data_IF_729626950909
#
_entry.id   IF_729626950909
#
_cell.length_a   1.000
_cell.length_b   1.000
_cell.length_c   1.000
_cell.angle_alpha   90.00
_cell.angle_beta   90.00
_cell.angle_gamma   90.00
#
_symmetry.space_group_name_H-M   'P 1'
#
loop_
_entity.id
_entity.type
_entity.pdbx_description
1 polymer ?
#
# COMPACT_ATOMS: atom_id res chain seq x y z
N UNK A 1 -18.12 -2.24 -6.37
CA UNK A 1 -18.04 -1.42 -6.43
C UNK A 1 -16.28 -1.16 -6.16
N UNK A 2 -15.74 -0.44 -6.91
CA UNK A 2 -14.11 -0.17 -7.39
C UNK A 2 -13.48 0.91 -6.07
N UNK A 3 -12.60 0.03 -5.51
CA UNK A 3 -12.31 0.56 -3.92
C UNK A 3 -10.48 1.07 -4.64
N UNK A 4 -9.82 1.77 -3.83
CA UNK A 4 -8.75 2.09 -5.03
C UNK A 4 -7.17 2.10 -3.32
N UNK A 5 -6.91 1.11 -3.05
CA UNK A 5 -5.55 1.10 -2.31
C UNK A 5 -4.57 2.10 -2.96
N UNK A 6 -4.56 3.30 -2.13
CA UNK A 6 -3.17 4.26 -2.45
C UNK A 6 -2.29 4.41 -0.85
N UNK A 7 -0.81 4.14 -1.95
CA UNK A 7 -0.47 3.73 -0.69
C UNK A 7 1.67 3.96 -0.96
N UNK A 8 2.53 4.10 -0.32
CA UNK A 8 3.75 4.16 -1.39
C UNK A 8 4.85 4.49 0.20
N UNK A 9 5.86 5.25 -0.73
CA UNK A 9 6.82 5.06 0.17
C UNK A 9 7.09 6.63 1.54
N UNK A 10 7.25 5.88 2.49
CA UNK A 10 7.59 6.91 3.75
C UNK A 10 8.25 8.20 3.55
N UNK A 11 8.89 8.21 2.20
CA UNK A 11 10.27 9.50 2.26
C UNK A 11 9.32 10.23 1.08
N UNK A 12 8.19 9.45 0.47
CA UNK A 12 7.53 10.86 -0.22
C UNK A 12 6.85 11.53 0.53
N UNK A 13 7.09 12.70 0.87
CA UNK A 13 6.16 13.51 1.41
C UNK A 13 5.44 14.91 0.83
N UNK A 14 5.77 14.83 -0.32
CA UNK A 14 4.56 16.14 -1.07
C UNK A 14 4.32 15.16 -2.59
N UNK A 15 3.43 15.55 -3.02
CA UNK A 15 2.54 14.83 -4.02
C UNK A 15 2.76 15.56 -5.24
N UNK A 16 3.30 14.70 -6.32
CA UNK A 16 3.51 15.71 -7.81
C UNK A 16 2.02 15.81 -8.69
N UNK A 17 2.39 17.03 -9.40
CA UNK A 17 0.57 17.58 -9.99
C UNK A 17 0.30 16.06 -10.75
N UNK A 18 1.41 15.17 -11.12
CA UNK A 18 0.63 14.22 -11.94
C UNK A 18 -0.34 13.16 -11.30
N UNK A 19 0.63 13.24 -10.01
CA UNK A 19 -0.22 11.92 -8.88
C UNK A 19 -1.77 12.73 -8.50
N UNK A 20 -1.22 14.19 -7.91
CA UNK A 20 -3.09 14.79 -7.71
C UNK A 20 -3.56 15.10 -8.56
N UNK A 21 -2.94 15.25 -9.94
CA UNK A 21 -4.33 14.84 -11.02
C UNK A 21 -5.06 13.53 -10.91
N UNK A 22 -4.54 12.44 -11.06
CA UNK A 22 -5.00 11.02 -11.40
C UNK A 22 -5.95 10.99 -9.77
N UNK A 23 -5.25 11.48 -8.38
CA UNK A 23 -6.39 11.70 -6.97
C UNK A 23 -7.15 12.31 -7.88
N UNK A 24 -7.31 13.29 -8.41
CA UNK A 24 -8.57 14.17 -8.33
C UNK A 24 -9.60 13.25 -9.77
N UNK A 25 -9.19 12.39 -10.48
CA UNK A 25 -9.72 11.35 -11.44
C UNK A 25 -10.75 10.37 -10.49
N UNK A 26 -10.24 10.69 -9.55
CA UNK A 26 -10.39 8.99 -8.40
C UNK A 26 -11.83 9.36 -7.78
N UNK A 27 -11.82 11.19 -7.44
CA UNK A 27 -12.54 11.73 -6.28
C UNK A 27 -13.97 12.05 -7.49
N UNK A 28 -13.37 12.52 -8.61
CA UNK A 28 -14.32 12.37 -9.65
C UNK A 28 -15.40 11.48 -9.76
N UNK A 29 -14.69 10.62 -9.76
CA UNK A 29 -15.52 9.37 -10.08
C UNK A 29 -15.90 8.54 -8.57
N UNK A 30 -16.00 9.17 -7.46
CA UNK A 30 -17.02 8.89 -6.30
C UNK A 30 -16.45 7.16 -5.84
N UNK A 31 -14.29 6.76 -6.09
CA UNK A 31 -14.41 6.06 -5.86
C UNK A 31 -13.71 5.67 -4.30
N UNK A 32 -14.44 4.73 -3.31
CA UNK A 32 -13.35 4.75 -2.18
C UNK A 32 -11.89 4.36 -1.96
N UNK A 33 -11.20 5.23 -1.45
CA UNK A 33 -9.61 5.28 -1.25
C UNK A 33 -9.60 4.12 0.18
N UNK A 34 -8.91 3.80 0.15
CA UNK A 34 -8.42 2.88 1.43
C UNK A 34 -6.82 3.47 1.43
N UNK A 35 -5.87 4.20 2.43
CA UNK A 35 -5.20 4.59 2.78
C UNK A 35 -4.14 3.75 4.11
N UNK A 36 -3.32 4.20 4.14
CA UNK A 36 -2.33 3.70 5.77
C UNK A 36 -2.22 5.02 6.35
N UNK A 37 -1.86 4.76 7.37
CA UNK A 37 -1.19 5.87 8.65
C UNK A 37 0.14 6.15 8.68
N UNK A 38 0.84 5.83 7.78
CA UNK A 38 2.39 6.08 7.93
C UNK A 38 2.53 7.52 7.55
N UNK A 39 3.83 8.00 7.83
CA UNK A 39 4.28 9.15 7.32
C UNK A 39 4.39 9.60 6.18
N UNK A 40 4.58 10.26 5.33
CA UNK A 40 5.38 10.23 3.63
C UNK A 40 4.29 9.74 2.85
N UNK A 41 3.91 9.34 1.83
CA UNK A 41 3.30 9.12 1.02
C UNK A 41 1.17 9.09 1.34
N UNK A 42 1.36 8.09 2.58
CA UNK A 42 -0.25 7.72 3.62
C UNK A 42 -0.56 9.07 3.61
N UNK A 43 0.44 9.85 4.30
CA UNK A 43 0.00 11.25 5.43
C UNK A 43 -0.08 12.37 4.04
N UNK A 44 0.75 12.24 3.49
CA UNK A 44 0.19 13.37 2.16
C UNK A 44 -0.34 13.02 0.91
N UNK A 45 -1.34 11.85 0.49
CA UNK A 45 -2.63 11.41 0.06
C UNK A 45 -3.11 12.23 1.23
N UNK A 46 -3.35 11.78 2.06
CA UNK A 46 -4.18 12.07 3.61
C UNK A 46 -4.40 13.74 3.69
N UNK A 47 -3.60 14.75 3.18
CA UNK A 47 -3.34 15.74 3.31
C UNK A 47 -4.41 16.27 2.20
N UNK A 48 -3.59 15.93 0.93
CA UNK A 48 -4.09 15.98 -0.51
C UNK A 48 -6.25 15.98 0.13
N UNK A 49 -6.39 14.44 0.18
CA UNK A 49 -7.76 14.05 0.36
C UNK A 49 -8.66 14.93 1.00
N UNK A 50 -8.43 15.38 2.08
CA UNK A 50 -8.47 16.69 3.13
C UNK A 50 -8.58 17.80 2.22
N UNK A 51 -7.84 17.96 1.70
CA UNK A 51 -7.81 19.78 0.62
C UNK A 51 -8.82 19.84 -0.11
N UNK A 52 -9.86 18.65 -0.91
CA UNK A 52 -10.88 18.40 -1.45
C UNK A 52 -11.93 18.05 -0.85
N UNK A 53 -11.63 18.12 0.47
CA UNK A 53 -13.29 18.02 1.19
C UNK A 53 -13.79 16.29 0.60
N UNK A 54 -12.98 15.17 0.23
CA UNK A 54 -13.66 14.11 -0.15
C UNK A 54 -13.24 13.46 0.98
N UNK A 55 -14.74 12.82 1.35
CA UNK A 55 -15.41 12.09 2.28
C UNK A 55 -15.11 10.52 2.26
N UNK A 56 -15.04 9.80 0.79
CA UNK A 56 -15.33 8.47 0.61
C UNK A 56 -13.28 8.17 0.92
N UNK A 57 -13.29 7.88 2.09
CA UNK A 57 -11.54 7.52 2.29
C UNK A 57 -12.27 6.63 3.72
N UNK A 58 -11.19 5.60 4.05
CA UNK A 58 -10.96 4.67 5.28
C UNK A 58 -9.41 4.68 5.48
N UNK A 59 -8.90 5.02 6.39
CA UNK A 59 -7.45 5.21 7.05
C UNK A 59 -7.26 3.72 7.91
N UNK A 60 -6.63 3.40 7.62
CA UNK A 60 -5.85 1.37 8.01
C UNK A 60 -4.75 2.12 8.91
N UNK A 61 -4.70 1.24 10.01
CA UNK A 61 -3.85 1.02 11.14
C UNK A 61 -3.46 -0.21 11.55
N UNK A 62 -2.23 -0.40 11.46
CA UNK A 62 -1.59 -1.77 12.22
C UNK A 62 -1.82 -1.28 14.09
N UNK A 63 -2.45 -2.59 14.33
CA UNK A 63 -2.66 -2.08 16.20
C UNK A 63 -3.91 -1.43 16.38
N UNK A 64 -3.50 -1.17 18.12
CA UNK A 64 -4.68 -0.47 18.59
C UNK A 64 -4.60 1.31 18.12
N UNK A 65 -3.72 1.99 17.80
CA UNK A 65 -4.22 3.31 16.68
C UNK A 65 -3.42 3.89 15.93
N UNK A 66 -4.16 4.64 15.46
CA UNK A 66 -3.51 5.53 13.73
C UNK A 66 -2.68 6.56 14.78
N UNK A 67 -1.42 6.14 13.29
CA UNK A 67 -0.19 7.32 13.61
C UNK A 67 -0.58 9.32 13.10
N UNK A 68 -1.35 8.35 11.61
CA UNK A 68 -2.23 9.62 11.24
C UNK A 68 -3.56 9.31 10.67
N UNK A 69 -4.16 10.11 10.91
CA UNK A 69 -5.97 10.54 10.64
C UNK A 69 -6.22 11.89 10.12
N UNK A 70 -5.13 12.50 9.07
CA UNK A 70 -5.61 14.19 8.97
C UNK A 70 -6.87 14.69 8.63
N UNK A 71 -8.06 13.48 8.26
CA UNK A 71 -9.26 14.27 7.68
C UNK A 71 -10.20 13.55 8.42
N UNK A 72 -9.91 12.95 9.59
CA UNK A 72 -11.01 12.19 10.42
C UNK A 72 -11.63 11.06 10.26
N UNK A 73 -11.68 10.70 9.44
CA UNK A 73 -12.56 9.79 8.25
C UNK A 73 -12.30 8.41 9.26
N UNK A 74 -13.26 7.82 8.92
CA UNK A 74 -13.14 6.07 9.73
C UNK A 74 -12.05 5.50 9.64
N UNK A 75 -11.49 4.81 10.91
CA UNK A 75 -10.22 3.98 11.15
C UNK A 75 -10.96 3.02 11.21
N UNK A 76 -10.09 1.43 10.46
CA UNK A 76 -9.89 0.56 10.59
C UNK A 76 -8.12 -0.04 11.45
N UNK A 77 -8.47 -0.72 12.46
CA UNK A 77 -7.70 -1.09 13.23
C UNK A 77 -7.53 -2.41 12.78
N UNK A 78 -6.16 -2.72 12.40
CA UNK A 78 -5.62 -4.37 12.11
C UNK A 78 -5.04 -4.72 13.21
N UNK A 79 -5.77 -6.01 13.83
CA UNK A 79 -4.70 -6.91 14.74
C UNK A 79 -3.85 -7.63 14.53
N UNK A 80 -2.63 -6.98 15.53
CA UNK A 80 -1.33 -7.36 15.19
C UNK A 80 -0.70 -9.04 15.72
N UNK A 81 -0.94 -10.18 16.01
CA UNK A 81 0.07 -10.86 16.65
C UNK A 81 0.96 -10.27 17.82
N UNK A 82 -0.12 -11.32 18.95
CA UNK A 82 0.36 -10.36 20.24
C UNK A 82 2.36 -11.75 20.27
N UNK A 83 2.77 -11.92 19.21
CA UNK A 83 4.39 -12.31 19.65
C UNK A 83 5.16 -11.85 19.32
N UNK A 84 5.29 -10.28 19.19
CA UNK A 84 5.83 -9.19 18.47
C UNK A 84 6.53 -8.27 19.24
N UNK A 85 7.58 -8.04 20.18
CA UNK A 85 7.54 -7.40 21.12
C UNK A 85 8.35 -6.47 19.92
N UNK A 86 8.51 -6.09 19.55
CA UNK A 86 8.83 -4.91 18.56
C UNK A 86 8.50 -4.49 17.08
N UNK A 87 7.41 -3.47 16.80
CA UNK A 87 7.04 -2.58 15.93
C UNK A 87 8.62 -2.71 14.61
N UNK A 88 8.13 -3.79 13.85
CA UNK A 88 8.84 -4.33 12.67
C UNK A 88 8.52 -4.17 11.40
N UNK A 89 9.18 -4.84 10.14
CA UNK A 89 8.47 -4.82 9.34
C UNK A 89 6.68 -5.80 8.79
N UNK A 90 6.89 -6.62 9.37
CA UNK A 90 5.84 -7.26 9.72
C UNK A 90 4.63 -7.03 10.57
N UNK A 91 4.79 -6.16 11.24
CA UNK A 91 4.31 -5.43 11.87
C UNK A 91 3.37 -4.38 11.63
N UNK A 92 3.91 -3.51 10.69
CA UNK A 92 3.57 -1.83 9.64
C UNK A 92 2.55 -2.82 8.72
N UNK A 93 3.31 -3.95 7.86
CA UNK A 93 2.33 -4.61 6.92
C UNK A 93 1.37 -5.49 6.99
N UNK A 94 0.89 -5.52 8.11
CA UNK A 94 -0.41 -6.33 8.47
C UNK A 94 -1.60 -5.29 8.30
N UNK A 95 -1.81 -3.63 8.15
CA UNK A 95 -2.62 -2.98 7.36
C UNK A 95 -2.63 -3.03 5.59
N UNK A 96 -1.08 -3.53 5.04
CA UNK A 96 -1.08 -3.66 4.18
C UNK A 96 -1.94 -4.37 3.19
N UNK A 97 -1.41 -5.71 4.12
CA UNK A 97 -2.26 -6.62 3.50
C UNK A 97 -3.96 -6.21 3.15
N UNK A 98 -4.13 -6.32 4.76
CA UNK A 98 -5.32 -5.89 4.68
C UNK A 98 -6.54 -4.92 3.52
N UNK A 99 -5.31 -3.96 3.21
CA UNK A 99 -5.87 -3.13 2.33
C UNK A 99 -5.88 -4.11 0.67
N UNK A 100 -4.95 -4.49 1.07
CA UNK A 100 -4.21 -5.27 -0.47
C UNK A 100 -5.75 -6.29 -0.45
N UNK A 101 -6.05 -7.04 0.04
CA UNK A 101 -6.91 -8.28 0.28
C UNK A 101 -8.54 -7.32 -0.49
N UNK A 102 -8.62 -5.78 0.01
CA UNK A 102 -10.13 -5.41 0.14
C UNK A 102 -10.20 -4.65 -1.09
N UNK A 103 -9.07 -3.94 -1.66
CA UNK A 103 -8.61 -3.07 -2.64
C UNK A 103 -9.37 -3.82 -3.53
N UNK A 104 -9.50 -3.22 -5.45
CA UNK A 104 -10.31 -3.28 -6.33
C UNK A 104 -8.67 -3.03 -7.15
N UNK A 105 -8.37 -2.34 -6.90
CA UNK A 105 -6.81 -1.43 -7.88
C UNK A 105 -5.78 -1.12 -6.72
N UNK A 106 -4.56 -0.90 -7.45
CA UNK A 106 -3.24 -0.04 -6.78
C UNK A 106 -2.92 1.42 -6.97
N UNK A 107 -3.03 2.38 -6.39
CA UNK A 107 -2.27 3.37 -6.78
C UNK A 107 -0.69 3.28 -5.81
N UNK A 108 0.27 3.04 -6.29
CA UNK A 108 2.06 2.81 -5.60
C UNK A 108 2.70 4.23 -5.39
N UNK A 109 2.74 5.05 -4.92
CA UNK A 109 3.95 6.10 -5.03
C UNK A 109 5.17 5.23 -4.83
N UNK A 110 5.80 5.18 -5.76
CA UNK A 110 7.44 4.54 -5.50
C UNK A 110 8.81 5.41 -5.49
N UNK A 111 9.50 5.33 -4.10
CA UNK A 111 10.82 5.98 -4.67
C UNK A 111 12.17 5.58 -5.23
N UNK A 112 11.95 4.28 -5.47
CA UNK A 112 13.16 3.80 -6.21
C UNK A 112 14.00 2.22 -5.46
N UNK A 113 13.22 2.62 -3.82
CA UNK A 113 14.04 2.12 -2.94
C UNK A 113 13.03 1.59 -1.97
N UNK A 114 11.67 2.08 -1.35
CA UNK A 114 10.37 1.22 -0.61
C UNK A 114 10.61 -0.14 -1.04
N UNK A 115 10.90 -1.19 -0.52
CA UNK A 115 10.34 -2.35 0.10
C UNK A 115 8.90 -2.60 0.17
N UNK A 116 8.74 -2.01 1.36
CA UNK A 116 7.31 -1.80 1.40
C UNK A 116 5.98 -1.69 0.08
N UNK A 117 6.54 -0.43 -0.05
CA UNK A 117 5.95 -0.17 -1.71
C UNK A 117 5.78 -1.36 -3.00
N UNK A 118 6.86 -1.78 -2.99
CA UNK A 118 7.41 -3.26 -3.85
C UNK A 118 6.37 -4.24 -3.69
N UNK A 119 6.45 -4.32 -1.86
CA UNK A 119 5.51 -5.55 -1.25
C UNK A 119 3.85 -5.07 -2.04
N UNK A 120 3.44 -4.05 -1.72
CA UNK A 120 2.18 -4.07 -1.71
C UNK A 120 2.15 -4.05 -3.39
N UNK A 121 3.06 -3.67 -4.24
CA UNK A 121 2.55 -4.18 -5.69
C UNK A 121 2.35 -5.73 -5.98
N UNK A 122 3.46 -6.41 -5.26
CA UNK A 122 2.68 -7.92 -5.47
C UNK A 122 2.14 -8.42 -4.47
N UNK A 123 1.70 -7.86 -3.47
CA UNK A 123 0.38 -8.35 -2.89
C UNK A 123 -0.70 -8.07 -3.74
N UNK A 124 -1.10 -6.96 -4.57
CA UNK A 124 -2.40 -6.96 -5.64
C UNK A 124 -1.80 -7.71 -6.92
N UNK A 125 -0.64 -7.68 -7.12
CA UNK A 125 -0.94 -9.07 -8.33
C UNK A 125 -1.27 -10.40 -8.02
N UNK A 126 -0.52 -10.35 -6.87
CA UNK A 126 -1.34 -12.26 -6.56
C UNK A 126 -2.65 -12.10 -6.32
N UNK A 127 -3.59 -11.39 -5.57
CA UNK A 127 -4.69 -10.99 -5.53
C UNK A 127 -5.15 -10.79 -6.98
N UNK A 128 -4.49 -10.79 -8.05
CA UNK A 128 -5.32 -10.82 -9.61
C UNK A 128 -5.13 -9.17 -9.56
N UNK A 129 -5.07 -8.11 -8.88
CA UNK A 129 -5.90 -6.71 -8.71
C UNK A 129 -4.63 -5.98 -10.08
N UNK A 130 -5.17 -4.99 -10.23
CA UNK A 130 -4.26 -4.16 -11.24
C UNK A 130 -3.61 -2.92 -10.17
N UNK A 131 -2.28 -2.81 -10.79
CA UNK A 131 -1.45 -1.66 -9.81
C UNK A 131 -1.06 -0.43 -10.60
N UNK A 132 -1.04 0.60 -10.17
CA UNK A 132 -0.50 1.65 -11.48
C UNK A 132 0.34 2.05 -10.15
N UNK A 133 1.52 2.49 -10.70
CA UNK A 133 2.85 2.66 -9.66
C UNK A 133 3.55 3.91 -10.46
N UNK A 134 3.91 5.10 -9.30
CA UNK A 134 3.82 6.30 -9.96
C UNK A 134 5.61 6.15 -9.43
N UNK A 135 6.60 5.96 -10.40
CA UNK A 135 7.84 6.25 -9.83
C UNK A 135 8.49 7.82 -9.60
N UNK A 136 8.46 8.13 -8.44
CA UNK A 136 9.03 9.44 -8.20
C UNK A 136 10.20 10.31 -8.88
N UNK A 137 11.06 9.34 -8.94
CA UNK A 137 12.56 9.95 -9.62
C UNK A 137 12.32 10.41 -11.06
N UNK A 138 11.54 9.38 -11.78
CA UNK A 138 11.42 9.38 -13.20
C UNK A 138 10.58 10.42 -13.38
N UNK A 139 9.34 10.53 -12.14
CA UNK A 139 7.67 11.40 -12.77
C UNK A 139 7.32 10.47 -13.89
N UNK A 140 7.30 9.14 -14.13
CA UNK A 140 5.97 8.05 -14.75
C UNK A 140 5.31 7.48 -14.35
N UNK A 141 4.43 6.71 -14.33
CA UNK A 141 3.77 5.67 -14.24
C UNK A 141 3.85 4.58 -14.63
N UNK A 142 3.57 3.49 -14.41
CA UNK A 142 3.90 2.32 -14.89
C UNK A 142 2.61 1.19 -14.46
N UNK A 143 2.28 0.60 -15.56
CA UNK A 143 0.78 -0.35 -15.13
C UNK A 143 1.51 -1.86 -14.94
N UNK A 144 1.05 -2.35 -13.36
CA UNK A 144 1.72 -3.99 -13.60
C UNK A 144 0.11 -4.43 -13.58
N UNK A 145 -0.40 -5.26 -14.45
CA UNK A 145 -1.29 -6.09 -14.70
C UNK A 145 -1.38 -7.28 -14.77
N UNK A 146 -0.51 -7.91 -14.74
CA UNK A 146 -0.23 -8.97 -15.18
C UNK A 146 1.62 -9.92 -14.34
N UNK A 147 1.50 -10.98 -13.98
CA UNK A 147 2.85 -11.47 -13.53
C UNK A 147 3.98 -11.28 -14.36
N UNK A 148 3.72 -10.98 -15.79
CA UNK A 148 4.88 -10.86 -16.83
C UNK A 148 5.02 -9.40 -16.66
N UNK A 149 3.87 -8.04 -16.14
CA UNK A 149 4.42 -7.27 -16.00
C UNK A 149 5.29 -6.88 -14.35
N UNK A 150 4.56 -7.82 -13.80
CA UNK A 150 5.24 -7.82 -12.23
C UNK A 150 6.83 -8.65 -12.38
N UNK A 151 6.68 -8.93 -13.25
CA UNK A 151 8.62 -9.54 -13.51
C UNK A 151 9.08 -8.66 -14.05
N UNK A 152 8.53 -7.66 -15.25
CA UNK A 152 9.32 -6.59 -15.95
C UNK A 152 9.58 -5.60 -15.28
N UNK A 153 8.33 -5.29 -14.26
CA UNK A 153 8.79 -4.01 -13.22
C UNK A 153 9.96 -4.49 -12.32
N UNK A 154 10.11 -5.83 -11.37
CA UNK A 154 10.83 -6.04 -10.71
C UNK A 154 12.22 -6.14 -11.85
N UNK A 155 12.46 -6.05 -12.61
CA UNK A 155 13.47 -6.17 -13.37
C UNK A 155 14.34 -5.40 -13.62
N UNK A 156 13.49 -3.97 -13.45
CA UNK A 156 14.28 -2.85 -13.29
C UNK A 156 14.38 -2.53 -11.80
N UNK A 157 14.34 -3.07 -10.66
CA UNK A 157 14.66 -2.91 -9.62
C UNK A 157 15.73 -3.08 -9.47
N UNK A 158 16.58 -2.15 -8.24
CA UNK A 158 18.30 -2.83 -7.59
C UNK A 158 18.13 -4.17 -7.16
N UNK A 159 19.33 -4.93 -7.59
CA UNK A 159 19.68 -6.24 -7.14
C UNK A 159 19.41 -6.44 -5.59
N UNK A 160 20.07 -5.38 -4.80
CA UNK A 160 19.18 -5.41 -2.81
C UNK A 160 18.53 -4.97 -3.11
N UNK A 161 17.34 -4.49 -3.37
CA UNK A 161 15.97 -4.43 -3.23
C UNK A 161 15.30 -5.79 -3.76
N UNK A 162 15.78 -6.30 -5.17
CA UNK A 162 14.93 -7.72 -5.16
C UNK A 162 15.67 -8.95 -3.73
N UNK A 163 16.49 -8.62 -3.73
CA UNK A 163 16.92 -9.46 -2.15
C UNK A 163 16.09 -9.61 -1.19
N UNK A 164 16.02 -8.31 -1.23
CA UNK A 164 15.04 -7.69 -0.10
C UNK A 164 13.67 -8.12 0.29
N UNK A 165 12.82 -7.77 -1.46
CA UNK A 165 11.41 -8.35 -1.49
C UNK A 165 11.01 -10.06 -1.23
N UNK A 166 12.58 -10.22 -1.82
CA UNK A 166 12.09 -12.09 -1.91
C UNK A 166 12.22 -12.57 -0.72
N UNK A 167 13.06 -11.97 0.12
CA UNK A 167 13.00 -12.61 1.70
C UNK A 167 12.08 -12.50 2.44
N UNK A 168 11.14 -10.85 2.60
CA UNK A 168 9.52 -10.58 2.99
C UNK A 168 8.79 -11.38 1.79
N UNK A 169 8.84 -11.98 0.84
CA UNK A 169 7.52 -12.43 0.30
C UNK A 169 7.28 -13.66 0.93
N UNK A 170 9.19 -14.35 1.11
CA UNK A 170 8.94 -15.54 1.61
C UNK A 170 8.27 -15.73 3.11
N UNK A 171 8.54 -14.60 4.06
CA UNK A 171 8.19 -14.26 5.43
C UNK A 171 6.75 -14.60 5.63
N UNK A 172 6.32 -13.57 4.86
CA UNK A 172 4.79 -13.73 4.56
C UNK A 172 3.99 -15.11 3.86
N UNK A 173 4.33 -15.64 3.28
CA UNK A 173 3.85 -16.81 2.56
C UNK A 173 4.16 -18.02 3.69
N UNK A 174 5.25 -18.23 4.77
CA UNK A 174 5.40 -18.82 5.97
C UNK A 174 3.71 -18.52 6.86
N UNK A 175 4.21 -17.37 7.36
CA UNK A 175 2.64 -16.40 7.81
C UNK A 175 1.33 -16.91 7.60
N UNK A 176 1.17 -16.97 6.46
CA UNK A 176 0.00 -17.21 6.11
C UNK A 176 -0.30 -18.91 6.02
N UNK A 177 0.04 -19.37 6.23
CA UNK A 177 0.49 -20.94 6.12
C UNK A 177 0.34 -21.49 7.26
N UNK A 178 0.81 -20.96 8.50
CA UNK A 178 0.90 -21.33 9.62
C UNK A 178 -0.49 -21.14 10.64
N UNK A 179 -1.23 -19.50 9.70
CA UNK A 179 -2.03 -19.52 10.17
C UNK A 179 -3.64 -19.83 9.71
N UNK A 180 -3.50 -20.17 8.63
CA UNK A 180 -4.52 -21.40 7.89
C UNK A 180 -4.76 -22.63 8.64
N UNK A 181 -3.70 -23.53 8.93
CA UNK A 181 -3.41 -24.65 9.64
C UNK A 181 -3.83 -24.41 11.46
N UNK A 182 -4.09 -23.28 11.85
CA UNK A 182 -3.98 -23.06 12.75
C UNK A 182 -5.80 -22.89 13.44
N UNK A 183 -6.47 -22.50 12.25
CA UNK A 183 -7.60 -22.07 11.92
C UNK A 183 -8.63 -23.69 11.55
N UNK A 184 -7.74 -24.60 11.43
CA UNK A 184 -8.46 -26.12 10.99
C UNK A 184 -8.52 -26.87 12.17
N UNK A 185 -7.60 -26.34 13.42
CA UNK A 185 -8.14 -27.06 14.70
C UNK A 185 -9.05 -26.65 15.65
#
# INVERSE_FOLDING_TARGET
MTKVFIGGSRRISRLDAEVKRRIDRIIEKRLPVLVGDANGADKAVQEYLRSKSYDLVEVFCSGDSCRNNTGGWPMRTVPVPKNGKRKDFSFYSTKDRAMADEATVGLMLWDRESVGTVMNVLRLIRHQKKVVVYVAPDHEFVDVKTEGDWEQFLSRCADDLKERVAKESVVEQNGERGSTQASLL
#
